data_IF_573770098009
#
_entry.id   IF_573770098009
#
_cell.length_a   1.000
_cell.length_b   1.000
_cell.length_c   1.000
_cell.angle_alpha   90.00
_cell.angle_beta   90.00
_cell.angle_gamma   90.00
#
_symmetry.space_group_name_H-M   'P 1'
#
loop_
_entity.id
_entity.type
_entity.pdbx_description
1 polymer ?
#
# COMPACT_ATOMS: atom_id res chain seq x y z
N UNK A 1 5.65 -15.72 -15.84
CA UNK A 1 4.75 -14.18 -16.14
C UNK A 1 4.85 -13.77 -14.73
N UNK A 2 5.18 -12.37 -14.85
CA UNK A 2 5.36 -11.03 -13.67
C UNK A 2 4.05 -10.43 -12.84
N UNK A 3 3.79 -11.10 -11.97
CA UNK A 3 2.24 -10.22 -11.40
C UNK A 3 2.52 -8.95 -11.01
N UNK A 4 1.79 -8.53 -11.98
CA UNK A 4 1.88 -6.44 -11.33
C UNK A 4 0.54 -6.53 -10.71
N UNK A 5 1.15 -5.21 -9.50
CA UNK A 5 -0.45 -4.76 -8.93
C UNK A 5 -0.84 -3.77 -9.69
N UNK A 6 -2.34 -3.57 -10.51
CA UNK A 6 -2.71 -2.68 -10.94
C UNK A 6 -3.99 -1.74 -10.48
N UNK A 7 -4.63 -2.36 -8.96
CA UNK A 7 -5.38 -1.72 -8.43
C UNK A 7 -5.18 -2.00 -6.74
N UNK A 8 -5.02 -0.97 -6.28
CA UNK A 8 -4.84 -1.14 -4.77
C UNK A 8 -5.81 -0.62 -4.04
N UNK A 9 -6.78 -1.01 -3.29
CA UNK A 9 -8.01 -0.66 -2.16
C UNK A 9 -7.00 -0.84 -1.15
N UNK A 10 -7.19 0.29 0.27
CA UNK A 10 -6.99 -0.12 1.31
C UNK A 10 -8.16 0.83 2.24
N UNK A 11 -8.39 -0.08 2.86
CA UNK A 11 -9.34 0.69 4.31
C UNK A 11 -8.97 0.34 5.39
N UNK A 12 -9.44 1.43 6.77
CA UNK A 12 -9.35 1.38 7.93
C UNK A 12 -7.55 0.75 8.53
N UNK A 13 -6.59 1.17 7.52
CA UNK A 13 -5.49 0.80 8.55
C UNK A 13 -4.74 1.93 8.57
N UNK A 14 -3.68 1.83 9.66
CA UNK A 14 -3.04 2.54 10.68
C UNK A 14 -3.13 4.11 9.45
N UNK A 15 -4.57 5.07 10.20
CA UNK A 15 -5.08 5.92 9.84
C UNK A 15 -5.28 6.07 8.20
N UNK A 16 -4.99 5.40 7.24
CA UNK A 16 -5.48 5.31 5.96
C UNK A 16 -6.99 5.25 6.10
N UNK A 17 -8.26 5.75 6.01
CA UNK A 17 -9.37 5.88 5.95
C UNK A 17 -9.92 5.12 4.96
N UNK A 18 -9.34 5.55 3.44
CA UNK A 18 -10.24 5.22 2.30
C UNK A 18 -8.93 5.35 1.31
N UNK A 19 -8.28 4.51 1.08
CA UNK A 19 -7.10 4.43 -0.36
C UNK A 19 -7.28 4.62 -1.39
N UNK A 20 -7.30 4.37 -2.71
CA UNK A 20 -7.45 4.01 -3.39
C UNK A 20 -6.71 4.52 -4.58
N UNK A 21 -5.66 3.55 -5.38
CA UNK A 21 -4.83 3.72 -6.53
C UNK A 21 -5.22 2.96 -7.51
N UNK A 22 -5.50 3.64 -8.61
CA UNK A 22 -6.05 2.47 -10.08
C UNK A 22 -4.76 3.13 -11.04
N UNK A 23 -4.62 2.43 -12.02
CA UNK A 23 -3.70 2.18 -13.01
C UNK A 23 -1.94 2.49 -12.68
N UNK A 24 -2.02 1.18 -11.54
CA UNK A 24 -0.37 1.40 -10.98
C UNK A 24 0.58 0.94 -12.01
N UNK A 25 2.04 1.30 -12.28
CA UNK A 25 2.80 1.17 -13.09
C UNK A 25 3.60 0.30 -12.36
N UNK A 26 4.82 -0.34 -13.05
CA UNK A 26 5.16 -0.71 -12.61
C UNK A 26 6.32 -0.03 -11.84
N UNK A 27 6.46 1.10 -11.68
CA UNK A 27 7.71 2.20 -10.97
C UNK A 27 5.84 3.33 -10.24
N UNK A 28 6.28 3.35 -8.82
CA UNK A 28 4.90 4.14 -8.46
C UNK A 28 5.99 5.36 -7.63
N UNK A 29 5.61 6.32 -7.44
CA UNK A 29 6.03 7.32 -6.65
C UNK A 29 5.39 8.15 -5.65
N UNK A 30 5.63 7.39 -4.08
CA UNK A 30 4.65 8.17 -2.93
C UNK A 30 5.53 9.12 -2.35
N UNK A 31 4.57 10.55 -2.69
CA UNK A 31 5.45 11.83 -2.60
C UNK A 31 4.32 12.44 -1.12
N UNK A 32 4.77 12.84 -0.36
CA UNK A 32 3.97 14.15 0.79
C UNK A 32 4.33 14.39 1.44
N UNK A 33 4.29 15.13 2.75
CA UNK A 33 5.04 15.66 4.31
C UNK A 33 5.12 14.19 5.28
N UNK A 34 5.99 14.10 6.26
CA UNK A 34 6.48 13.52 6.65
C UNK A 34 4.86 13.11 7.98
N UNK A 35 4.83 11.87 7.73
CA UNK A 35 3.88 11.18 8.39
C UNK A 35 2.48 11.50 7.81
N UNK A 36 2.45 11.63 6.35
CA UNK A 36 1.07 11.33 5.50
C UNK A 36 0.72 10.21 4.90
N UNK A 37 1.24 9.18 5.85
CA UNK A 37 0.61 7.63 5.43
C UNK A 37 1.41 6.82 4.04
N UNK A 38 2.51 7.40 4.10
CA UNK A 38 3.06 6.63 3.05
C UNK A 38 3.67 5.36 3.10
N UNK A 39 4.51 5.35 4.83
CA UNK A 39 4.98 4.27 5.30
C UNK A 39 3.31 2.98 5.38
N UNK A 40 2.27 3.87 5.75
CA UNK A 40 1.30 2.79 6.28
C UNK A 40 0.86 2.41 4.87
N UNK A 41 1.10 2.85 3.64
CA UNK A 41 1.13 2.47 2.57
C UNK A 41 1.43 0.94 2.53
N UNK A 42 3.00 1.17 2.59
CA UNK A 42 3.61 -0.12 2.13
C UNK A 42 3.81 -1.22 2.97
N UNK A 43 2.76 -0.99 4.21
CA UNK A 43 3.12 -1.68 5.03
C UNK A 43 1.69 -2.07 5.15
N UNK A 44 0.42 -1.59 4.24
CA UNK A 44 -0.90 -2.39 3.97
C UNK A 44 0.20 -3.37 2.51
N UNK A 45 0.50 -3.11 1.64
CA UNK A 45 1.09 -3.63 0.73
C UNK A 45 2.08 -5.00 1.28
N UNK A 46 2.41 -4.48 2.03
CA UNK A 46 3.79 -5.50 2.95
C UNK A 46 2.52 -7.05 3.66
N UNK A 47 1.77 -6.15 4.56
CA UNK A 47 0.50 -7.49 5.20
C UNK A 47 -0.05 -8.03 4.21
N UNK A 48 -0.71 -7.65 3.04
CA UNK A 48 -1.31 -8.25 1.98
C UNK A 48 -0.54 -9.54 1.40
N UNK A 49 0.81 -9.24 1.11
CA UNK A 49 1.83 -10.29 0.77
C UNK A 49 2.05 -11.04 1.74
N UNK A 50 2.34 -10.91 2.80
CA UNK A 50 2.81 -11.67 4.27
C UNK A 50 1.35 -11.61 5.16
N UNK A 51 0.26 -12.14 5.12
CA UNK A 51 -0.88 -12.11 5.85
C UNK A 51 -0.92 -12.22 7.28
N UNK A 52 -0.15 -13.38 7.48
CA UNK A 52 0.35 -14.45 8.47
C UNK A 52 1.87 -14.26 9.40
N UNK A 53 2.38 -12.95 8.83
CA UNK A 53 4.25 -12.75 9.53
C UNK A 53 3.35 -11.45 10.47
N UNK A 54 3.73 -11.74 11.72
CA UNK A 54 3.45 -11.07 13.17
C UNK A 54 4.28 -9.78 13.09
N UNK A 55 5.38 -9.66 12.58
CA UNK A 55 6.25 -8.83 12.28
C UNK A 55 5.88 -7.93 10.87
N UNK A 56 5.27 -8.01 10.48
CA UNK A 56 5.38 -7.92 8.84
C UNK A 56 6.05 -7.51 7.53
#
# INVERSE_FOLDING_TARGET
MTRNLEHLMIQQFRGLKNLEMSNLGTINLLVGANNSGKTSVLEAIATYCRPLDPKG
#
